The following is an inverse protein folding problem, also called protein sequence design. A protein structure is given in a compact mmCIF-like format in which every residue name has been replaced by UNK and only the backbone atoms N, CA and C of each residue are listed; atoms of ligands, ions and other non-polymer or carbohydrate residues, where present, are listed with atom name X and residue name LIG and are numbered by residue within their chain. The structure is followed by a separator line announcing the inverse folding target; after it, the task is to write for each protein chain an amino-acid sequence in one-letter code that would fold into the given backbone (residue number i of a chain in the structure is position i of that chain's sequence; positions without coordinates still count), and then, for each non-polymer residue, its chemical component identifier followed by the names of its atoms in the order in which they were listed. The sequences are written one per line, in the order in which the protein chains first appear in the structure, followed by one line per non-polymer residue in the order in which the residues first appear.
data_IF_729270131373
#
_entry.id   IF_729270131373
#
_cell.length_a   1.000
_cell.length_b   1.000
_cell.length_c   1.000
_cell.angle_alpha   90.00
_cell.angle_beta   90.00
_cell.angle_gamma   90.00
#
_symmetry.space_group_name_H-M   'P 1'
#
loop_
_entity.id
_entity.type
_entity.pdbx_description
1 polymer ?
#
# COMPACT_ATOMS: atom_id res chain seq x y z
N UNK A 1 -4.41 23.35 -17.91
CA UNK A 1 -4.00 23.39 -16.17
C UNK A 1 -2.43 23.86 -16.04
N UNK A 2 -2.62 24.99 -15.13
CA UNK A 2 -1.56 25.96 -14.75
C UNK A 2 -1.13 25.35 -13.69
N UNK A 3 0.29 25.20 -13.29
CA UNK A 3 0.61 24.65 -11.94
C UNK A 3 1.97 25.36 -11.61
N UNK A 4 2.12 26.41 -10.35
CA UNK A 4 3.43 26.44 -9.82
C UNK A 4 4.15 25.75 -8.87
N UNK A 5 5.36 26.09 -9.47
CA UNK A 5 6.29 24.70 -8.85
C UNK A 5 7.10 25.57 -7.44
N UNK A 6 7.95 24.77 -6.87
CA UNK A 6 8.89 25.65 -6.18
C UNK A 6 10.30 25.48 -7.28
N UNK A 7 11.07 26.13 -6.54
CA UNK A 7 12.35 26.58 -7.36
C UNK A 7 13.14 25.14 -7.76
N UNK A 8 13.39 24.21 -6.24
CA UNK A 8 13.82 22.79 -6.63
C UNK A 8 13.16 22.62 -7.38
N UNK A 9 11.93 21.94 -7.43
CA UNK A 9 10.97 21.17 -8.08
C UNK A 9 10.87 21.69 -9.90
N UNK A 10 11.30 22.69 -9.84
CA UNK A 10 11.33 23.32 -11.55
C UNK A 10 12.91 22.76 -11.73
N UNK A 11 13.74 22.76 -11.10
CA UNK A 11 15.31 22.62 -11.64
C UNK A 11 15.37 20.92 -11.67
N UNK A 12 14.42 20.28 -10.73
CA UNK A 12 14.75 19.02 -11.83
C UNK A 12 14.18 18.45 -12.23
N UNK A 13 12.82 19.38 -12.71
CA UNK A 13 11.86 18.33 -13.82
C UNK A 13 12.64 19.19 -14.80
N UNK A 14 13.83 20.39 -15.46
CA UNK A 14 14.28 20.64 -15.84
C UNK A 14 15.53 19.80 -16.26
N UNK A 15 15.87 19.46 -15.25
CA UNK A 15 17.22 18.27 -15.21
C UNK A 15 16.65 17.05 -16.01
N UNK A 16 15.37 16.40 -15.83
CA UNK A 16 14.81 14.83 -16.24
C UNK A 16 14.87 15.45 -17.67
N UNK A 17 14.49 16.50 -18.04
CA UNK A 17 13.82 16.50 -19.79
C UNK A 17 15.36 16.77 -20.40
N UNK A 18 16.34 17.51 -19.38
CA UNK A 18 17.86 18.03 -20.34
C UNK A 18 18.55 16.38 -19.84
N UNK A 19 17.99 15.46 -19.58
CA UNK A 19 18.73 14.46 -19.44
C UNK A 19 18.49 13.31 -20.74
N UNK A 20 17.06 13.83 -21.21
CA UNK A 20 16.82 13.22 -23.07
C UNK A 20 15.18 12.00 -22.58
N UNK A 21 15.20 11.54 -21.53
CA UNK A 21 14.25 10.66 -20.91
C UNK A 21 13.09 11.00 -21.08
N UNK A 22 12.92 12.56 -21.28
CA UNK A 22 11.32 12.95 -21.55
C UNK A 22 11.43 14.09 -22.70
N UNK A 23 10.35 14.34 -23.13
CA UNK A 23 10.50 15.65 -24.47
C UNK A 23 9.97 16.58 -23.92
N UNK A 24 9.07 16.69 -22.71
CA UNK A 24 8.84 17.89 -22.20
C UNK A 24 8.66 17.49 -20.43
N UNK A 25 8.17 19.30 -19.72
CA UNK A 25 7.84 19.26 -18.43
C UNK A 25 6.48 18.96 -18.12
N UNK A 26 5.63 18.78 -19.07
CA UNK A 26 4.46 18.04 -18.46
C UNK A 26 4.49 16.70 -18.60
N UNK A 27 4.89 16.14 -19.40
CA UNK A 27 5.68 14.53 -19.26
C UNK A 27 5.94 14.04 -17.99
N UNK A 28 7.28 15.05 -17.24
CA UNK A 28 7.92 14.65 -16.14
C UNK A 28 6.31 14.74 -15.12
N UNK A 29 5.82 15.76 -15.10
CA UNK A 29 4.84 16.04 -13.98
C UNK A 29 3.61 14.92 -14.35
N UNK A 30 3.43 14.17 -15.50
CA UNK A 30 2.04 13.57 -15.62
C UNK A 30 3.00 11.99 -15.01
N UNK A 31 3.85 11.56 -15.55
CA UNK A 31 4.82 10.42 -14.81
C UNK A 31 4.68 10.39 -13.44
N UNK A 32 5.25 11.33 -13.09
CA UNK A 32 5.24 11.79 -11.36
C UNK A 32 3.65 11.58 -10.72
N UNK A 33 2.92 12.28 -11.34
CA UNK A 33 1.30 12.08 -10.99
C UNK A 33 0.71 10.64 -10.89
N UNK A 34 1.21 9.86 -11.90
CA UNK A 34 0.46 8.54 -11.94
C UNK A 34 1.19 7.52 -10.83
N UNK A 35 2.58 7.86 -10.68
CA UNK A 35 3.20 6.90 -9.76
C UNK A 35 2.79 7.44 -8.10
N UNK A 36 2.46 8.79 -8.17
CA UNK A 36 1.67 9.58 -6.81
C UNK A 36 0.60 8.79 -7.13
N UNK A 37 -0.40 8.54 -7.69
CA UNK A 37 -1.71 8.12 -7.66
C UNK A 37 -1.64 6.21 -7.58
N UNK A 38 -0.57 5.78 -7.90
CA UNK A 38 -0.71 4.45 -7.43
C UNK A 38 -0.18 4.44 -5.98
N UNK A 39 0.72 5.31 -5.62
CA UNK A 39 0.91 5.21 -4.04
C UNK A 39 -0.15 5.25 -3.32
N UNK A 40 -0.80 6.05 -3.71
CA UNK A 40 -2.19 7.10 -2.95
C UNK A 40 -3.47 5.70 -3.20
N UNK A 41 -3.11 4.72 -3.92
CA UNK A 41 -4.13 3.63 -4.09
C UNK A 41 -4.05 2.87 -2.78
N UNK A 42 -4.80 2.73 -1.46
CA UNK A 42 -4.85 1.85 -0.70
C UNK A 42 -5.26 0.60 -0.82
N UNK A 43 -6.03 0.26 -2.10
CA UNK A 43 -6.09 -0.90 -2.78
C UNK A 43 -5.12 -1.81 -3.01
N UNK A 44 -3.96 -1.05 -3.87
CA UNK A 44 -2.93 -2.15 -3.84
C UNK A 44 -1.81 -2.00 -3.21
N UNK A 45 -1.44 -1.31 -2.11
CA UNK A 45 -0.50 -1.42 -1.09
C UNK A 45 -0.12 -2.71 -0.29
N UNK A 46 -1.54 -3.70 0.26
CA UNK A 46 -1.82 -4.30 0.80
C UNK A 46 -2.75 -5.45 0.57
N UNK A 47 -3.19 -5.61 -0.79
CA UNK A 47 -4.16 -6.61 -1.43
C UNK A 47 -3.71 -7.57 -1.84
N UNK A 48 -2.74 -8.16 -2.59
CA UNK A 48 -2.36 -9.69 -2.95
C UNK A 48 -1.52 -10.23 -1.63
N UNK A 49 -0.78 -9.69 -0.80
CA UNK A 49 -1.09 -10.72 0.76
C UNK A 49 -2.37 -11.02 1.56
N UNK A 50 -2.95 -9.89 1.70
CA UNK A 50 -3.96 -9.69 2.30
C UNK A 50 -5.42 -10.50 1.50
N UNK A 51 -5.18 -10.83 0.25
CA UNK A 51 -6.57 -11.33 -0.13
C UNK A 51 -6.08 -12.98 0.06
N UNK A 52 -4.79 -13.22 -0.10
CA UNK A 52 -4.25 -14.48 -0.28
C UNK A 52 -4.72 -15.22 1.42
N UNK A 53 -4.37 -14.06 2.44
CA UNK A 53 -4.38 -14.41 3.99
C UNK A 53 -6.18 -14.49 4.21
N UNK A 54 -6.83 -13.89 3.38
CA UNK A 54 -8.36 -13.80 3.06
C UNK A 54 -8.86 -14.76 2.93
N UNK A 55 -8.46 -15.36 1.75
CA UNK A 55 -9.38 -16.50 0.92
C UNK A 55 -10.06 -17.68 1.64
N UNK A 56 -8.59 -18.43 2.55
CA UNK A 56 -9.27 -19.59 3.43
C UNK A 56 -10.53 -19.48 3.87
N UNK A 57 -10.55 -17.78 4.97
CA UNK A 57 -11.66 -17.57 5.54
C UNK A 57 -13.21 -17.32 4.84
N UNK A 58 -12.69 -16.65 3.78
CA UNK A 58 -13.96 -17.06 2.92
C UNK A 58 -14.52 -18.25 2.20
N UNK A 59 -13.30 -19.06 1.90
CA UNK A 59 -13.49 -20.70 1.63
C UNK A 59 -14.20 -21.52 2.57
N UNK A 60 -13.83 -21.15 3.78
CA UNK A 60 -14.23 -21.93 4.80
C UNK A 60 -15.72 -21.87 5.10
N UNK A 61 -16.43 -23.46 6.25
CA UNK A 61 -17.68 -22.95 6.37
C UNK A 61 -17.82 -21.83 8.05
N UNK A 62 -18.53 -21.08 7.88
CA UNK A 62 -18.76 -19.81 8.52
C UNK A 62 -19.35 -20.47 10.00
N UNK A 63 -19.07 -20.22 10.93
CA UNK A 63 -18.66 -20.38 12.72
C UNK A 63 -19.26 -19.42 13.56
N UNK A 64 -20.68 -19.52 14.22
CA UNK A 64 -20.48 -18.43 15.20
C UNK A 64 -19.84 -18.30 15.88
N UNK A 65 -18.84 -17.01 16.60
CA UNK A 65 -18.04 -16.87 17.35
C UNK A 65 -18.84 -16.55 18.59
N UNK A 66 -18.15 -16.99 19.74
CA UNK A 66 -18.44 -17.30 21.03
C UNK A 66 -17.74 -16.39 21.83
N UNK A 67 -18.26 -16.14 23.24
CA UNK A 67 -16.99 -16.09 24.17
C UNK A 67 -16.55 -17.32 24.51
N UNK A 68 -17.32 -18.71 24.40
CA UNK A 68 -16.58 -19.51 24.64
C UNK A 68 -14.87 -19.87 23.89
N UNK A 69 -14.67 -19.76 22.44
CA UNK A 69 -13.88 -19.26 21.77
C UNK A 69 -12.66 -18.42 22.09
N UNK A 70 -12.95 -16.63 22.39
CA UNK A 70 -12.22 -16.53 23.15
C UNK A 70 -11.70 -17.03 24.39
N UNK A 71 -12.07 -17.49 25.33
CA UNK A 71 -11.60 -18.22 26.68
C UNK A 71 -10.56 -19.29 26.27
N UNK A 72 -11.41 -19.94 25.27
CA UNK A 72 -9.83 -20.78 25.00
C UNK A 72 -8.51 -20.30 24.14
N UNK A 73 -8.85 -19.37 23.13
CA UNK A 73 -7.88 -18.80 22.95
C UNK A 73 -6.89 -18.18 23.82
N UNK A 74 -7.33 -17.35 25.22
CA UNK A 74 -6.58 -16.96 26.19
C UNK A 74 -5.82 -17.75 26.72
N UNK A 75 -6.27 -19.47 27.22
CA UNK A 75 -5.94 -20.44 27.82
C UNK A 75 -4.62 -20.74 27.19
N UNK A 76 -4.67 -20.59 25.86
CA UNK A 76 -3.75 -20.98 24.53
C UNK A 76 -2.66 -20.43 24.60
N UNK A 77 -2.38 -18.89 24.75
CA UNK A 77 -2.01 -17.81 24.71
C UNK A 77 -1.10 -17.84 25.97
N UNK A 78 -1.76 -18.39 27.40
CA UNK A 78 -0.87 -18.36 28.42
C UNK A 78 -0.05 -19.49 28.45
N UNK A 79 -0.44 -20.68 27.77
CA UNK A 79 0.03 -21.91 27.78
C UNK A 79 1.40 -21.90 26.64
N UNK A 80 1.51 -20.86 25.78
CA UNK A 80 2.72 -20.98 25.00
C UNK A 80 3.95 -20.17 25.75
N UNK A 81 4.93 -20.49 26.04
CA UNK A 81 6.28 -19.86 26.71
C UNK A 81 6.37 -18.73 25.28
N UNK A 82 6.62 -17.50 26.09
CA UNK A 82 7.31 -16.05 25.19
C UNK A 82 8.56 -16.99 24.55
N UNK A 83 8.51 -16.68 23.42
CA UNK A 83 9.70 -17.02 22.44
C UNK A 83 10.66 -15.79 22.91
N UNK A 84 11.47 -16.44 23.34
CA UNK A 84 12.66 -15.58 23.66
C UNK A 84 13.91 -15.99 22.81
#
# INVERSE_FOLDING_TARGET
MNITLTKDLKRFVIGKVRAGGYADSSEVVREALRAFRQKDDPAEMDSEELAELLLPAVRGEHRPMTSRHFNELRQRARRKPARG
#
